data_IF_942862558149
#
_entry.id   IF_942862558149
#
_cell.length_a   1.000
_cell.length_b   1.000
_cell.length_c   1.000
_cell.angle_alpha   90.00
_cell.angle_beta   90.00
_cell.angle_gamma   90.00
#
_symmetry.space_group_name_H-M   'P 1'
#
loop_
_entity.id
_entity.type
_entity.pdbx_description
1 polymer ?
#
# COMPACT_ATOMS: atom_id res chain seq x y z
N UNK A 1 -10.18 -46.94 -15.29
CA UNK A 1 -10.14 -45.78 -14.72
C UNK A 1 -9.37 -44.65 -15.70
N UNK A 2 -9.34 -44.20 -16.62
CA UNK A 2 -8.34 -43.24 -17.53
C UNK A 2 -7.95 -42.42 -16.53
N UNK A 3 -6.35 -42.59 -16.58
CA UNK A 3 -5.37 -41.66 -15.97
C UNK A 3 -5.30 -40.50 -17.01
N UNK A 4 -5.90 -39.09 -16.17
CA UNK A 4 -5.57 -38.07 -16.82
C UNK A 4 -4.12 -37.89 -16.87
N UNK A 5 -2.92 -38.19 -18.02
CA UNK A 5 -1.93 -37.75 -18.60
C UNK A 5 -1.49 -35.84 -18.36
N UNK A 6 -1.10 -35.51 -17.14
CA UNK A 6 -1.22 -33.76 -17.41
C UNK A 6 -0.20 -33.85 -18.25
N UNK A 7 -0.16 -33.68 -19.37
CA UNK A 7 1.26 -33.09 -20.36
C UNK A 7 1.57 -31.73 -19.74
N UNK A 8 2.68 -31.94 -19.15
CA UNK A 8 3.88 -31.11 -18.54
C UNK A 8 4.47 -30.45 -19.68
N UNK A 9 4.23 -29.83 -20.60
CA UNK A 9 4.06 -29.12 -21.82
C UNK A 9 5.59 -28.15 -20.98
N UNK A 10 6.37 -29.14 -21.62
CA UNK A 10 8.21 -28.27 -21.42
C UNK A 10 7.80 -26.87 -22.29
N UNK A 11 7.24 -26.03 -22.30
CA UNK A 11 7.67 -24.75 -22.71
C UNK A 11 8.88 -23.97 -21.95
N UNK A 12 9.47 -23.55 -22.12
CA UNK A 12 10.94 -22.61 -22.07
C UNK A 12 9.87 -20.97 -21.47
N UNK A 13 9.27 -21.57 -20.89
CA UNK A 13 8.58 -20.04 -20.03
C UNK A 13 9.59 -20.01 -18.91
N UNK A 14 10.53 -18.81 -19.25
CA UNK A 14 11.24 -18.35 -17.79
C UNK A 14 10.65 -18.28 -16.73
N UNK A 15 11.34 -18.98 -15.87
CA UNK A 15 10.24 -18.80 -14.22
C UNK A 15 10.11 -17.02 -13.95
N UNK A 16 8.61 -17.01 -13.49
CA UNK A 16 8.13 -15.82 -13.19
C UNK A 16 8.85 -15.59 -12.10
N UNK A 17 9.59 -15.23 -11.99
CA UNK A 17 10.42 -14.11 -10.51
C UNK A 17 10.04 -12.99 -9.91
N UNK A 18 8.65 -13.43 -9.04
CA UNK A 18 7.73 -12.85 -8.74
C UNK A 18 7.18 -13.55 -8.17
N UNK A 19 6.07 -12.56 -7.41
CA UNK A 19 4.80 -13.03 -6.56
C UNK A 19 3.51 -13.16 -7.96
N UNK A 20 2.91 -14.55 -7.45
CA UNK A 20 1.28 -14.36 -7.65
C UNK A 20 0.90 -14.62 -6.72
N UNK A 21 -0.64 -14.50 -7.58
CA UNK A 21 -1.58 -14.31 -6.39
C UNK A 21 -1.77 -15.32 -5.50
N UNK A 22 -1.87 -16.50 -5.38
CA UNK A 22 -1.77 -17.32 -4.70
C UNK A 22 -0.38 -17.45 -3.56
N UNK A 23 0.48 -16.66 -3.80
CA UNK A 23 1.90 -16.98 -3.03
C UNK A 23 1.29 -15.22 -2.38
N UNK A 24 0.40 -14.22 -2.66
CA UNK A 24 0.32 -13.45 -1.71
C UNK A 24 -1.09 -13.64 -0.69
N UNK A 25 -1.85 -14.32 -1.35
CA UNK A 25 -3.33 -14.88 -0.56
C UNK A 25 -2.21 -15.74 0.71
N UNK A 26 -1.57 -16.71 0.43
CA UNK A 26 -0.65 -17.76 1.20
C UNK A 26 0.15 -16.31 2.21
N UNK A 27 0.83 -15.87 2.29
CA UNK A 27 1.70 -14.88 2.42
C UNK A 27 0.58 -14.46 3.90
N UNK A 28 -0.29 -13.25 3.37
CA UNK A 28 -1.29 -13.10 4.25
C UNK A 28 -2.33 -13.58 4.55
N UNK A 29 -2.52 -14.57 4.97
CA UNK A 29 -3.30 -16.12 5.58
C UNK A 29 -2.01 -16.33 7.03
N UNK A 30 -0.82 -16.35 6.48
CA UNK A 30 0.37 -16.43 7.11
C UNK A 30 0.40 -15.61 8.28
N UNK A 31 0.60 -14.25 7.56
CA UNK A 31 0.54 -13.18 8.88
C UNK A 31 -0.34 -12.74 10.09
N UNK A 32 -1.64 -13.07 8.64
CA UNK A 32 -2.67 -12.98 10.04
C UNK A 32 -3.26 -14.03 11.31
N UNK A 33 -3.04 -15.33 10.64
CA UNK A 33 -2.76 -16.07 11.36
C UNK A 33 -1.58 -15.42 12.69
N UNK A 34 -0.80 -14.93 12.27
CA UNK A 34 0.32 -14.36 13.56
C UNK A 34 0.01 -13.21 14.10
N UNK A 35 -1.17 -12.66 13.82
CA UNK A 35 -1.85 -11.25 14.39
C UNK A 35 -0.75 -10.54 13.87
N UNK A 36 -0.45 -10.38 12.60
CA UNK A 36 -0.29 -9.08 11.94
C UNK A 36 -1.65 -8.52 11.15
N UNK A 37 -1.41 -7.35 10.62
CA UNK A 37 -2.34 -6.66 9.77
C UNK A 37 -2.67 -7.75 8.03
N UNK A 38 -1.62 -7.84 7.50
CA UNK A 38 -1.55 -8.34 6.10
C UNK A 38 -0.29 -8.70 6.23
N UNK A 39 0.23 -10.07 5.04
CA UNK A 39 1.51 -10.72 4.50
C UNK A 39 1.77 -10.26 3.11
N UNK A 40 2.65 -9.34 2.98
CA UNK A 40 3.61 -9.77 1.05
C UNK A 40 4.61 -10.84 1.18
N UNK A 41 3.99 -11.30 -0.08
CA UNK A 41 5.20 -12.31 -0.89
C UNK A 41 6.61 -11.40 -1.40
N UNK A 42 7.65 -11.95 -1.08
CA UNK A 42 8.64 -11.54 -1.89
C UNK A 42 9.93 -13.07 -1.91
N UNK A 43 10.25 -13.04 -3.20
CA UNK A 43 10.99 -14.25 -3.80
C UNK A 43 12.12 -13.65 -3.58
N UNK A 44 13.26 -14.44 -3.17
CA UNK A 44 14.61 -14.37 -3.89
C UNK A 44 14.93 -15.04 -4.81
N UNK A 45 14.44 -16.10 -5.38
CA UNK A 45 14.85 -16.78 -6.71
C UNK A 45 13.43 -17.60 -6.98
N UNK A 46 13.61 -17.85 -8.02
CA UNK A 46 12.69 -19.02 -8.45
C UNK A 46 11.93 -20.18 -7.34
N UNK A 47 12.27 -20.65 -6.35
CA UNK A 47 12.17 -21.75 -5.52
C UNK A 47 11.58 -21.04 -4.50
N UNK A 48 12.32 -20.05 -3.72
CA UNK A 48 11.97 -19.31 -2.47
C UNK A 48 11.05 -18.31 -2.10
N UNK A 49 9.71 -18.60 -1.40
CA UNK A 49 8.63 -17.75 -1.41
C UNK A 49 8.96 -17.47 0.24
N UNK A 50 9.38 -16.08 0.37
CA UNK A 50 8.87 -15.53 1.64
C UNK A 50 8.02 -14.43 2.12
N UNK A 51 7.34 -14.85 3.43
CA UNK A 51 6.45 -13.59 4.02
C UNK A 51 7.06 -12.77 4.68
N UNK A 52 6.83 -11.46 4.38
CA UNK A 52 7.13 -10.41 5.23
C UNK A 52 6.07 -9.75 5.68
N UNK A 53 5.92 -9.85 6.80
CA UNK A 53 4.61 -9.23 8.07
C UNK A 53 4.34 -8.03 7.91
N UNK A 54 3.24 -7.38 7.95
CA UNK A 54 3.33 -6.13 8.45
C UNK A 54 2.11 -5.72 9.86
N UNK A 55 2.54 -4.86 10.83
CA UNK A 55 1.86 -5.11 12.01
C UNK A 55 0.19 -4.69 11.71
N UNK A 56 -0.27 -4.41 12.56
CA UNK A 56 -1.45 -3.16 12.55
C UNK A 56 -0.76 -1.73 12.90
N UNK A 57 -1.46 -1.12 12.19
CA UNK A 57 -0.44 0.38 12.45
C UNK A 57 -1.37 0.79 13.28
N UNK A 58 -0.84 1.51 14.58
CA UNK A 58 -1.61 2.14 15.01
C UNK A 58 -2.08 3.51 14.28
N UNK A 59 -3.58 3.54 14.98
CA UNK A 59 -4.41 4.33 14.32
C UNK A 59 -3.25 5.50 14.09
N UNK A 60 -3.66 6.72 13.42
CA UNK A 60 -2.93 7.97 12.43
C UNK A 60 -3.33 9.01 13.62
N UNK A 61 -2.63 9.53 14.15
CA UNK A 61 -2.22 10.76 14.83
C UNK A 61 -3.09 12.02 14.28
N UNK A 62 -4.61 12.45 14.77
CA UNK A 62 -5.01 13.66 13.57
C UNK A 62 -5.06 14.98 13.94
N UNK A 63 -3.87 14.47 15.23
CA UNK A 63 -3.57 16.63 15.94
C UNK A 63 -2.24 16.93 15.04
N UNK A 64 -1.36 15.80 14.33
CA UNK A 64 -0.22 16.11 13.57
C UNK A 64 -0.58 17.33 12.49
N UNK A 65 -2.13 17.35 12.70
CA UNK A 65 -2.52 18.26 11.20
C UNK A 65 -3.14 19.77 11.98
N UNK A 66 -1.95 20.44 12.18
CA UNK A 66 -2.71 21.70 12.90
C UNK A 66 -3.43 22.51 12.03
N UNK A 67 -4.39 23.54 12.44
CA UNK A 67 -5.02 24.72 11.73
C UNK A 67 -3.82 25.66 10.51
N UNK A 68 -2.28 25.55 10.91
CA UNK A 68 -1.49 26.04 10.05
C UNK A 68 -1.26 25.16 9.00
N UNK A 69 -0.66 24.05 9.41
CA UNK A 69 -0.73 22.95 8.68
C UNK A 69 -1.51 22.62 7.53
N UNK A 70 -3.15 23.30 8.04
CA UNK A 70 -4.04 23.40 6.69
C UNK A 70 -4.01 24.35 6.02
N UNK A 71 -3.74 25.69 6.62
CA UNK A 71 -3.13 26.33 5.52
C UNK A 71 -2.54 26.96 4.92
N UNK A 72 -1.14 25.94 5.30
CA UNK A 72 0.28 25.81 4.70
C UNK A 72 -0.13 24.82 3.22
N UNK A 73 -0.80 23.77 3.49
CA UNK A 73 -1.52 22.58 2.45
C UNK A 73 -2.72 23.43 1.45
N UNK A 74 -3.44 24.12 1.88
CA UNK A 74 -4.08 24.77 1.33
C UNK A 74 -3.36 26.17 0.20
N UNK A 75 -2.95 27.31 0.65
CA UNK A 75 -2.19 28.00 0.19
C UNK A 75 -0.95 27.38 -0.79
N UNK A 76 -0.18 26.05 -0.17
CA UNK A 76 0.63 25.64 -1.51
C UNK A 76 -0.60 25.10 -2.92
N UNK A 77 -1.52 24.27 -2.43
CA UNK A 77 -2.13 23.84 -3.46
C UNK A 77 -2.70 25.13 -4.45
N UNK A 78 -3.17 26.14 -4.13
CA UNK A 78 -3.46 27.71 -4.35
C UNK A 78 -2.75 28.01 -5.42
N UNK A 79 -1.35 28.27 -4.87
CA UNK A 79 -0.48 29.50 -5.50
C UNK A 79 0.56 28.09 -6.10
N UNK A 80 1.11 27.05 -5.79
CA UNK A 80 1.85 26.26 -6.77
C UNK A 80 1.19 25.42 -7.73
N UNK A 81 -0.14 24.97 -8.03
CA UNK A 81 -0.90 24.26 -8.49
C UNK A 81 -2.03 24.74 -9.20
N UNK A 82 -2.24 26.19 -8.66
CA UNK A 82 -3.56 26.68 -9.52
C UNK A 82 -4.87 25.96 -8.61
N UNK A 83 -4.82 25.56 -7.75
CA UNK A 83 -6.34 24.22 -7.67
C UNK A 83 -7.05 25.24 -6.18
N UNK A 84 -8.26 24.53 -6.13
CA UNK A 84 -9.53 25.00 -5.59
C UNK A 84 -8.60 25.54 -4.25
N UNK A 85 -7.92 24.59 -3.40
CA UNK A 85 -7.09 24.59 -2.09
C UNK A 85 -6.64 23.13 -2.19
N UNK A 86 -6.11 23.15 -0.75
CA UNK A 86 -5.77 21.60 -0.44
C UNK A 86 -5.81 21.88 1.18
N UNK A 87 -5.74 20.20 1.35
CA UNK A 87 -5.93 19.79 3.18
C UNK A 87 -4.40 19.45 3.61
N UNK A 88 -4.50 19.43 5.07
CA UNK A 88 -3.26 18.47 5.92
C UNK A 88 -4.03 17.08 6.09
N UNK A 89 -3.60 15.95 6.18
CA UNK A 89 -3.54 14.70 6.31
C UNK A 89 -2.77 13.71 6.92
N UNK A 90 -2.93 13.14 7.91
CA UNK A 90 -2.06 12.23 8.89
C UNK A 90 -1.90 11.40 7.95
N UNK A 91 0.03 11.08 8.15
CA UNK A 91 0.44 10.21 7.22
C UNK A 91 0.99 9.22 7.83
N UNK A 92 1.19 7.80 7.57
CA UNK A 92 1.80 6.53 8.13
C UNK A 92 3.29 6.87 8.57
N UNK A 93 3.93 7.24 9.32
CA UNK A 93 5.36 7.71 9.47
C UNK A 93 6.20 6.40 9.02
N UNK A 94 7.80 6.20 8.62
CA UNK A 94 8.03 5.19 8.47
C UNK A 94 9.11 5.01 9.45
N UNK A 95 9.49 5.68 10.49
CA UNK A 95 10.61 5.79 11.30
C UNK A 95 9.95 5.97 12.88
N UNK A 96 8.93 5.79 13.39
CA UNK A 96 7.66 5.27 14.36
C UNK A 96 6.17 6.54 14.25
N UNK A 97 5.64 5.23 15.70
CA UNK A 97 4.04 5.54 16.03
C UNK A 97 3.56 6.97 15.92
N UNK A 98 4.68 8.18 15.66
CA UNK A 98 3.87 9.56 14.94
C UNK A 98 3.81 9.69 13.72
N UNK A 99 2.10 10.01 13.54
CA UNK A 99 1.80 10.37 11.90
C UNK A 99 2.68 11.45 11.72
N UNK A 100 2.82 12.04 10.17
CA UNK A 100 3.62 12.45 9.95
C UNK A 100 2.70 13.82 9.32
N UNK A 101 2.35 14.84 9.18
CA UNK A 101 1.48 15.70 8.26
C UNK A 101 2.10 15.92 6.74
N UNK A 102 0.94 15.14 5.61
CA UNK A 102 1.04 15.64 4.81
C UNK A 102 -0.13 16.67 3.62
N UNK A 103 0.48 17.23 2.75
CA UNK A 103 -0.64 17.35 1.85
C UNK A 103 -1.42 17.27 0.81
N UNK A 104 -2.38 17.19 0.86
CA UNK A 104 -3.08 16.67 -0.57
C UNK A 104 -3.95 17.89 -1.37
N UNK A 105 -4.40 17.89 -2.51
CA UNK A 105 -5.18 19.15 -2.86
C UNK A 105 -6.59 18.59 -3.36
N UNK A 106 -7.72 19.20 -3.31
CA UNK A 106 -8.89 18.97 -4.10
C UNK A 106 -8.70 19.03 -5.31
N UNK A 107 -8.67 17.76 -5.97
CA UNK A 107 -8.35 17.33 -7.64
C UNK A 107 -9.50 17.63 -8.02
N UNK A 108 -10.80 18.05 -7.99
CA UNK A 108 -11.91 18.75 -8.90
C UNK A 108 -12.73 19.81 -7.71
N UNK A 109 -12.49 20.79 -8.52
CA UNK A 109 -13.79 22.13 -8.14
C UNK A 109 -14.90 21.24 -8.41
N UNK A 110 -16.04 21.16 -7.07
CA UNK A 110 -17.22 21.13 -7.41
C UNK A 110 -17.99 22.19 -8.65
N UNK A 111 -18.27 21.32 -9.53
CA UNK A 111 -19.22 22.09 -10.55
C UNK A 111 -20.43 21.65 -9.53
N UNK A 112 -20.97 22.96 -9.55
CA UNK A 112 -22.71 23.30 -8.92
C UNK A 112 -23.21 23.22 -9.70
N UNK A 113 -23.53 22.45 -11.32
CA UNK A 113 -24.71 22.78 -11.98
C UNK A 113 -26.11 22.96 -11.71
#
# INVERSE_FOLDING_TARGET
MPQLAFDVGSGDEPPIIGCHLGDHEECDELCKRSNWLYGHCRHLDSFTLKCQCYPYKATLDPTVCTQEQHAFCEHSCINQRGLSGGYCYPHASRKKHRSTARCACFNRIPVYV
#
